data_IF_833153341828
#
_entry.id   IF_833153341828
#
_cell.length_a   1.000
_cell.length_b   1.000
_cell.length_c   1.000
_cell.angle_alpha   90.00
_cell.angle_beta   90.00
_cell.angle_gamma   90.00
#
_symmetry.space_group_name_H-M   'P 1'
#
loop_
_entity.id
_entity.type
_entity.pdbx_description
1 polymer ?
#
# COMPACT_ATOMS: atom_id res chain seq x y z
N UNK A 1 10.76 0.84 10.20
CA UNK A 1 11.49 1.73 8.96
C UNK A 1 9.47 2.06 8.27
N UNK A 2 8.98 1.32 8.88
CA UNK A 2 6.99 1.69 8.27
C UNK A 2 6.35 1.49 9.41
N UNK A 3 6.20 1.57 10.73
CA UNK A 3 6.29 1.32 11.96
C UNK A 3 5.58 1.75 12.83
N UNK A 4 5.69 3.28 12.67
CA UNK A 4 5.04 4.17 13.02
C UNK A 4 3.31 4.66 12.28
N UNK A 5 3.55 4.25 10.85
CA UNK A 5 2.60 4.52 10.08
C UNK A 5 1.79 3.41 9.59
N UNK A 6 2.20 2.07 9.73
CA UNK A 6 1.29 0.97 9.57
C UNK A 6 1.07 0.12 10.47
N UNK A 7 0.07 -0.41 10.94
CA UNK A 7 -0.10 -1.45 11.85
C UNK A 7 0.44 -3.08 11.35
N UNK A 8 0.76 -3.59 12.27
CA UNK A 8 1.68 -4.80 11.77
C UNK A 8 0.34 -5.85 10.89
N UNK A 9 -0.69 -5.58 10.92
CA UNK A 9 -1.57 -6.37 10.04
C UNK A 9 -1.59 -5.73 9.17
N UNK A 10 -1.85 -4.44 8.69
CA UNK A 10 -1.68 -3.73 7.73
C UNK A 10 -0.29 -4.21 6.65
N UNK A 11 0.75 -4.00 7.47
CA UNK A 11 1.79 -4.88 6.96
C UNK A 11 1.67 -6.11 6.21
N UNK A 12 1.56 -6.87 7.38
CA UNK A 12 1.02 -8.08 6.47
C UNK A 12 0.41 -8.26 5.60
N UNK A 13 -0.65 -7.55 5.92
CA UNK A 13 -1.66 -7.28 4.34
C UNK A 13 -0.76 -7.10 2.75
N UNK A 14 -0.17 -6.01 3.24
CA UNK A 14 0.82 -5.45 1.56
C UNK A 14 1.59 -6.71 1.40
N UNK A 15 2.30 -7.54 2.55
CA UNK A 15 3.29 -8.34 2.05
C UNK A 15 2.75 -9.64 1.49
N UNK A 16 0.95 -10.09 1.95
CA UNK A 16 0.60 -10.93 0.99
C UNK A 16 0.28 -10.63 -0.19
N UNK A 17 -0.40 -9.43 -0.21
CA UNK A 17 -1.26 -9.25 -1.68
C UNK A 17 0.04 -8.35 -2.31
N UNK A 18 1.04 -8.08 -2.01
CA UNK A 18 2.38 -7.77 -3.19
C UNK A 18 2.89 -9.23 -3.71
N UNK A 19 2.04 -10.14 -4.03
CA UNK A 19 2.36 -11.93 -4.20
C UNK A 19 1.54 -11.45 -5.71
N UNK A 20 0.60 -10.81 -5.76
CA UNK A 20 -0.16 -10.94 -6.84
C UNK A 20 0.30 -9.95 -7.88
N UNK A 21 0.59 -10.66 -9.08
CA UNK A 21 0.85 -10.11 -10.30
C UNK A 21 0.27 -9.00 -10.45
N UNK A 22 -0.70 -8.55 -10.52
CA UNK A 22 -1.50 -7.51 -10.82
C UNK A 22 -1.68 -5.97 -9.94
N UNK A 23 -1.07 -6.68 -8.78
CA UNK A 23 -0.89 -5.63 -7.70
C UNK A 23 0.81 -5.18 -7.55
N UNK A 24 1.81 -5.94 -8.02
CA UNK A 24 3.33 -5.73 -8.57
C UNK A 24 3.09 -4.59 -9.23
N UNK A 25 2.62 -4.81 -9.83
CA UNK A 25 2.37 -3.76 -11.19
C UNK A 25 1.75 -2.27 -11.53
N UNK A 26 1.02 -2.35 -10.25
CA UNK A 26 0.05 -1.41 -9.81
C UNK A 26 1.52 -0.80 -8.29
N UNK A 27 1.04 0.39 -7.83
CA UNK A 27 1.35 1.30 -6.70
C UNK A 27 0.33 1.68 -5.75
N UNK A 28 0.65 1.52 -4.61
CA UNK A 28 -0.42 2.20 -3.75
C UNK A 28 -0.41 3.93 -3.67
N UNK A 29 -1.36 4.12 -3.71
CA UNK A 29 -1.86 5.45 -4.04
C UNK A 29 -2.68 6.13 -2.74
N UNK A 30 -2.95 7.49 -2.90
CA UNK A 30 -4.04 8.03 -1.51
C UNK A 30 -3.68 8.33 -0.92
N UNK A 31 -4.10 8.76 0.74
CA UNK A 31 -3.89 8.84 1.77
C UNK A 31 -3.23 7.96 2.31
N UNK A 32 -2.74 6.78 2.20
CA UNK A 32 -1.87 5.58 2.67
C UNK A 32 -0.78 5.89 2.15
N UNK A 33 -0.35 5.54 0.97
CA UNK A 33 0.96 6.30 0.08
C UNK A 33 1.43 6.92 1.08
N UNK A 34 0.56 8.58 1.00
CA UNK A 34 1.12 9.69 1.53
C UNK A 34 1.28 10.24 2.85
N UNK A 35 1.08 9.27 4.32
CA UNK A 35 1.09 8.35 4.97
C UNK A 35 2.46 7.94 5.23
N UNK A 36 2.74 6.93 4.18
CA UNK A 36 4.15 5.72 4.62
C UNK A 36 5.06 7.23 4.23
N UNK A 37 4.72 7.90 3.23
CA UNK A 37 5.94 8.58 2.62
C UNK A 37 6.45 10.32 3.67
N UNK A 38 5.39 10.55 4.15
CA UNK A 38 5.53 11.92 5.32
C UNK A 38 5.37 11.41 6.49
N UNK A 39 5.25 9.91 6.87
CA UNK A 39 4.96 9.74 8.39
C UNK A 39 3.94 10.22 9.43
N UNK A 40 2.72 11.13 8.40
CA UNK A 40 2.15 12.19 9.33
C UNK A 40 1.13 11.28 10.19
N UNK A 41 0.37 10.36 10.02
CA UNK A 41 -0.32 9.33 10.60
C UNK A 41 -0.39 7.83 10.56
N UNK A 42 -1.07 6.92 11.51
CA UNK A 42 -1.28 6.14 10.99
C UNK A 42 -2.44 5.60 10.32
N UNK A 43 -2.18 5.08 9.19
CA UNK A 43 -3.34 4.87 8.16
C UNK A 43 -3.31 2.84 7.55
N UNK A 44 -4.46 2.28 7.73
CA UNK A 44 -4.79 1.30 7.15
C UNK A 44 -5.47 0.70 5.86
N UNK A 45 -6.06 1.94 5.25
CA UNK A 45 -6.59 1.56 3.95
C UNK A 45 -5.26 1.19 2.67
N UNK A 46 -5.92 0.03 1.51
CA UNK A 46 -4.98 0.29 0.35
C UNK A 46 -5.17 0.26 -0.57
N UNK A 47 -4.92 1.44 -0.96
CA UNK A 47 -5.71 2.12 -2.85
C UNK A 47 -4.84 1.80 -3.29
N UNK A 48 -4.60 0.77 -4.41
CA UNK A 48 -3.80 0.32 -5.64
C UNK A 48 -4.24 0.82 -6.73
N UNK A 49 -3.36 1.55 -7.53
CA UNK A 49 -4.09 1.74 -8.89
C UNK A 49 -2.72 1.69 -9.96
N UNK A 50 -2.93 1.24 -11.36
CA UNK A 50 -1.94 0.93 -12.39
C UNK A 50 -2.47 1.65 -13.48
N UNK A 51 -1.20 2.23 -14.28
CA UNK A 51 -1.33 2.43 -15.73
C UNK A 51 -2.07 1.25 -16.45
N UNK A 52 -2.42 0.19 -15.71
CA UNK A 52 -2.18 -0.86 -17.31
C UNK A 52 -3.72 -0.89 -17.36
N UNK A 53 -4.49 -1.19 -18.48
CA UNK A 53 -5.50 -1.71 -18.70
C UNK A 53 -5.58 -3.09 -18.71
N UNK A 54 -6.79 -3.30 -17.92
CA UNK A 54 -7.32 -4.79 -18.07
C UNK A 54 -8.32 -5.07 -19.18
N UNK A 55 -7.50 -6.36 -19.20
CA UNK A 55 -8.36 -6.97 -20.57
C UNK A 55 -9.30 -7.64 -20.17
#
# INVERSE_FOLDING_TARGET
>A
MFTKTLLPDTLRAIQLVSNITEIKEGYLAGGTALAIQIRHRISIDLDFFTQREFN
#
